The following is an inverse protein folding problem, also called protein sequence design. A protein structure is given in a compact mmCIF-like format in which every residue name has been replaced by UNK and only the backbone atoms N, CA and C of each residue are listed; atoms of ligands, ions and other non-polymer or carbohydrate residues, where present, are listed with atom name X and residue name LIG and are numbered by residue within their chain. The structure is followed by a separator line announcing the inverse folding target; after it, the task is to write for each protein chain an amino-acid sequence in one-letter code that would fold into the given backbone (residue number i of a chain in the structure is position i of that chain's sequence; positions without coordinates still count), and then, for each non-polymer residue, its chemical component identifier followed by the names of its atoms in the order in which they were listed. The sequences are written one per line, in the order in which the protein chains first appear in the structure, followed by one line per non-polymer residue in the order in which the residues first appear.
data_IF_406785092802
#
_entry.id   IF_406785092802
#
_cell.length_a   1.000
_cell.length_b   1.000
_cell.length_c   1.000
_cell.angle_alpha   90.00
_cell.angle_beta   90.00
_cell.angle_gamma   90.00
#
_symmetry.space_group_name_H-M   'P 1'
#
loop_
_entity.id
_entity.type
_entity.pdbx_description
1 polymer ?
#
# COMPACT_ATOMS: atom_id res chain seq x y z
N UNK A 1 -21.39 -14.74 -31.94
CA UNK A 1 -20.73 -15.29 -32.55
C UNK A 1 -19.00 -15.57 -31.80
N UNK A 2 -19.06 -16.59 -31.42
CA UNK A 2 -17.57 -17.01 -30.91
C UNK A 2 -16.73 -18.11 -31.74
N UNK A 3 -15.49 -17.05 -32.38
CA UNK A 3 -15.46 -18.12 -33.61
C UNK A 3 -14.21 -18.80 -32.96
N UNK A 4 -14.33 -20.15 -32.58
CA UNK A 4 -13.09 -20.98 -32.48
C UNK A 4 -12.41 -20.42 -30.89
N UNK A 5 -12.08 -21.75 -29.76
CA UNK A 5 -11.96 -21.70 -28.46
C UNK A 5 -10.42 -21.37 -28.35
N UNK A 6 -9.77 -20.58 -29.06
CA UNK A 6 -8.45 -20.25 -29.04
C UNK A 6 -7.78 -19.14 -28.25
N UNK A 7 -8.90 -17.97 -28.34
CA UNK A 7 -8.76 -16.78 -27.55
C UNK A 7 -10.12 -16.14 -26.84
N UNK A 8 -10.28 -15.64 -25.79
CA UNK A 8 -10.75 -14.88 -25.45
C UNK A 8 -10.70 -13.33 -25.62
N UNK A 9 -11.18 -12.55 -25.87
CA UNK A 9 -10.54 -11.71 -26.42
C UNK A 9 -11.63 -10.46 -25.25
N UNK A 10 -10.65 -9.22 -24.55
CA UNK A 10 -11.45 -8.39 -23.68
C UNK A 10 -11.92 -6.94 -24.63
N UNK A 11 -12.95 -7.05 -24.97
CA UNK A 11 -13.66 -5.86 -26.02
C UNK A 11 -13.90 -4.36 -25.70
N UNK A 12 -13.99 -4.36 -24.36
CA UNK A 12 -14.10 -3.53 -23.57
C UNK A 12 -13.93 -3.49 -21.77
N UNK A 13 -12.75 -3.08 -21.60
CA UNK A 13 -12.64 -3.10 -20.04
C UNK A 13 -12.74 -1.23 -19.57
N UNK A 14 -12.67 -1.11 -18.28
CA UNK A 14 -12.86 0.23 -17.53
C UNK A 14 -11.78 0.29 -16.80
N UNK A 15 -11.01 0.59 -15.96
CA UNK A 15 -9.95 1.41 -15.09
C UNK A 15 -11.00 1.70 -13.72
N UNK A 16 -11.10 0.51 -13.00
CA UNK A 16 -11.74 0.42 -11.57
C UNK A 16 -10.70 0.74 -10.72
N UNK A 17 -11.10 1.85 -10.00
CA UNK A 17 -10.34 2.41 -8.71
C UNK A 17 -10.21 0.93 -7.64
N UNK A 18 -9.05 0.34 -6.90
CA UNK A 18 -8.78 -1.03 -6.50
C UNK A 18 -9.55 -0.09 -4.82
N UNK A 19 -10.07 -1.30 -4.18
CA UNK A 19 -10.42 -1.17 -2.68
C UNK A 19 -9.27 -1.51 -1.99
N UNK A 20 -8.34 -2.64 -2.70
CA UNK A 20 -7.33 -3.05 -1.23
C UNK A 20 -5.67 -2.71 -2.02
N UNK A 21 -4.99 -2.89 -1.07
CA UNK A 21 -3.49 -2.71 -1.11
C UNK A 21 -3.15 -4.23 -2.62
N UNK A 22 -1.89 -3.97 -3.29
CA UNK A 22 -1.68 -4.73 -4.41
C UNK A 22 -1.16 -5.87 -4.01
N UNK A 23 -0.83 -6.34 -3.00
CA UNK A 23 -0.04 -7.51 -2.34
C UNK A 23 -0.22 -8.35 -1.30
N UNK A 24 -1.32 -9.46 -1.41
CA UNK A 24 -1.36 -10.43 0.16
C UNK A 24 -1.18 -11.70 -0.14
N UNK A 25 -1.12 -12.51 1.10
CA UNK A 25 -1.33 -14.09 0.53
C UNK A 25 -0.97 -14.85 2.06
N UNK A 26 -0.55 -15.93 2.38
CA UNK A 26 -0.28 -17.00 3.44
C UNK A 26 0.84 -16.94 3.91
N UNK A 27 1.25 -17.09 4.77
CA UNK A 27 3.09 -16.88 5.40
C UNK A 27 2.29 -18.12 6.82
N UNK A 28 2.98 -19.24 6.92
CA UNK A 28 2.60 -20.14 8.05
C UNK A 28 1.83 -19.59 8.90
N UNK A 29 0.50 -19.80 7.99
CA UNK A 29 -0.77 -20.04 8.81
C UNK A 29 -1.38 -18.42 9.27
N UNK A 30 -0.30 -17.20 8.72
CA UNK A 30 -1.01 -15.70 8.97
C UNK A 30 -1.49 -15.56 7.73
N UNK A 31 -1.94 -14.44 7.65
CA UNK A 31 -2.63 -13.19 6.69
C UNK A 31 -1.56 -12.60 6.53
N UNK A 32 -0.80 -12.43 5.50
CA UNK A 32 -0.51 -11.46 5.03
C UNK A 32 -0.53 -10.06 3.76
N UNK A 33 -0.47 -9.21 4.34
CA UNK A 33 -0.65 -8.07 3.39
C UNK A 33 0.17 -6.90 3.25
N UNK A 34 0.50 -6.25 2.55
CA UNK A 34 1.22 -5.44 2.22
C UNK A 34 1.04 -4.57 0.97
N UNK A 35 1.21 -3.34 1.19
CA UNK A 35 1.61 -2.10 0.15
C UNK A 35 3.15 -2.08 -0.35
N UNK A 36 3.19 -1.88 -1.68
CA UNK A 36 4.79 -1.25 -2.03
C UNK A 36 4.97 0.04 -2.76
N UNK A 37 5.66 0.95 -2.22
CA UNK A 37 5.40 2.42 -2.54
C UNK A 37 7.18 2.91 -2.72
N UNK A 38 7.79 3.71 -3.38
CA UNK A 38 8.77 4.51 -3.88
C UNK A 38 9.13 6.04 -4.14
N UNK A 39 9.90 6.65 -3.39
CA UNK A 39 10.35 7.89 -3.15
C UNK A 39 11.84 8.15 -3.99
N UNK A 40 11.18 9.26 -4.74
CA UNK A 40 12.69 9.88 -5.26
C UNK A 40 13.11 11.07 -4.06
N UNK A 41 12.45 11.36 -3.06
CA UNK A 41 12.68 12.18 -1.86
C UNK A 41 13.88 11.86 -1.28
N UNK A 42 14.46 12.75 -1.05
CA UNK A 42 16.38 12.48 -0.31
C UNK A 42 15.96 12.41 1.15
N UNK A 43 14.81 13.02 2.03
CA UNK A 43 14.69 12.84 3.37
C UNK A 43 13.55 12.59 3.89
N UNK A 44 12.44 12.47 3.15
CA UNK A 44 10.94 12.36 3.52
C UNK A 44 10.19 11.25 2.60
N UNK A 45 9.24 10.54 3.17
CA UNK A 45 8.08 9.78 2.17
C UNK A 45 6.70 10.44 2.34
N UNK A 46 6.17 11.05 0.82
CA UNK A 46 4.93 11.89 1.17
C UNK A 46 3.41 10.87 0.85
N UNK A 47 3.26 11.24 1.94
CA UNK A 47 1.47 10.71 2.33
C UNK A 47 0.58 10.62 1.17
N UNK A 48 0.59 11.16 0.39
CA UNK A 48 -0.02 11.51 -0.58
C UNK A 48 -0.14 10.09 -1.49
N UNK A 49 1.18 9.12 -1.39
CA UNK A 49 1.32 8.33 -1.87
C UNK A 49 0.47 6.95 -1.76
N UNK A 50 -0.29 7.14 -0.55
CA UNK A 50 -1.18 6.44 -0.50
C UNK A 50 -2.83 7.31 -0.25
N UNK A 51 -4.08 5.98 -0.69
CA UNK A 51 -4.98 6.48 -0.78
C UNK A 51 -5.91 6.39 0.61
N UNK A 52 -6.72 6.89 1.07
CA UNK A 52 -8.10 6.14 2.30
C UNK A 52 -8.47 4.79 1.74
N UNK A 53 -8.80 4.51 0.98
CA UNK A 53 -9.22 3.14 0.72
C UNK A 53 -8.23 2.03 1.54
N UNK A 54 -6.74 2.54 1.09
CA UNK A 54 -5.77 1.51 1.42
C UNK A 54 -5.20 1.26 2.97
N UNK A 55 -5.30 2.59 3.54
CA UNK A 55 -5.65 2.95 4.93
C UNK A 55 -6.87 2.53 5.72
N UNK A 56 -7.56 2.58 5.10
CA UNK A 56 -8.78 1.68 5.71
C UNK A 56 -8.88 0.30 5.90
N UNK A 57 -8.30 -0.40 4.98
CA UNK A 57 -8.31 -1.65 4.50
C UNK A 57 -7.14 -2.14 5.57
N UNK A 58 -6.22 -1.81 5.49
CA UNK A 58 -4.94 -2.19 6.26
C UNK A 58 -5.48 -1.99 7.88
N UNK A 59 -6.02 -1.23 8.16
CA UNK A 59 -6.81 -0.74 9.44
C UNK A 59 -7.86 -2.36 9.80
N UNK A 60 -8.33 -2.46 8.69
CA UNK A 60 -9.16 -3.79 8.61
C UNK A 60 -8.66 -4.90 8.65
N UNK A 61 -7.26 -5.68 8.28
CA UNK A 61 -6.80 -6.33 8.12
C UNK A 61 -6.09 -6.47 9.48
N UNK A 62 -5.72 -5.61 10.17
CA UNK A 62 -4.56 -5.57 11.36
C UNK A 62 -6.16 -5.74 12.68
N UNK A 63 -7.42 -5.68 12.38
CA UNK A 63 -8.43 -5.93 13.72
C UNK A 63 -8.55 -7.01 13.27
N UNK A 64 -8.82 -7.98 12.44
CA UNK A 64 -8.86 -9.26 11.99
C UNK A 64 -7.32 -10.25 12.39
N UNK A 65 -6.65 -9.86 13.29
CA UNK A 65 -5.09 -10.73 13.10
C UNK A 65 -4.35 -10.53 12.14
N UNK A 66 -4.84 -10.41 11.16
CA UNK A 66 -3.80 -10.06 9.89
C UNK A 66 -2.57 -9.51 10.23
N UNK A 67 -1.39 -9.82 9.19
CA UNK A 67 0.21 -9.37 9.56
C UNK A 67 -0.11 -7.85 8.06
N UNK A 68 -0.24 -6.85 8.54
CA UNK A 68 -0.18 -5.46 7.48
C UNK A 68 1.03 -4.89 7.53
N UNK A 69 1.69 -4.66 6.68
CA UNK A 69 2.88 -3.80 6.64
C UNK A 69 3.20 -2.72 5.15
N UNK A 70 4.50 -2.43 5.11
CA UNK A 70 4.45 -1.10 3.81
C UNK A 70 5.91 -1.28 3.43
N UNK A 71 6.02 -2.07 2.29
CA UNK A 71 7.48 -1.37 2.11
C UNK A 71 7.60 -0.46 1.17
N UNK A 72 8.71 0.28 1.99
CA UNK A 72 8.84 1.69 1.19
C UNK A 72 10.36 1.71 0.57
N UNK A 73 10.59 2.00 -0.66
CA UNK A 73 11.92 2.74 -0.99
C UNK A 73 12.11 3.69 -1.49
N UNK A 74 13.43 4.16 -0.97
CA UNK A 74 13.84 5.46 -1.23
C UNK A 74 15.03 5.38 -2.48
N UNK A 75 14.55 5.69 -3.59
CA UNK A 75 15.26 5.20 -4.66
C UNK A 75 16.49 5.92 -5.44
N UNK A 76 17.04 7.12 -4.55
CA UNK A 76 17.69 7.75 -4.69
C UNK A 76 18.95 7.53 -3.77
N UNK A 77 18.64 6.22 -2.89
CA UNK A 77 19.98 5.81 -1.95
C UNK A 77 19.88 4.49 -1.80
N UNK A 78 19.01 3.71 -3.09
CA UNK A 78 18.54 2.11 -2.53
C UNK A 78 18.51 1.61 -1.59
N UNK A 79 17.89 1.96 -0.53
CA UNK A 79 17.23 1.93 0.51
C UNK A 79 16.37 1.53 0.76
N UNK A 80 16.11 0.19 1.43
CA UNK A 80 14.63 -0.52 1.58
C UNK A 80 14.04 -0.50 3.07
N UNK A 81 12.78 -0.03 3.45
CA UNK A 81 12.39 -0.28 4.71
C UNK A 81 11.29 -1.01 4.81
N UNK A 82 10.60 -1.67 5.47
CA UNK A 82 9.52 -2.29 5.59
C UNK A 82 8.64 -2.29 7.17
N UNK A 83 8.03 -0.70 7.09
CA UNK A 83 7.39 -0.48 8.01
C UNK A 83 5.33 -0.56 8.57
N UNK A 84 5.43 -1.29 9.82
CA UNK A 84 4.62 -1.97 9.95
C UNK A 84 2.70 -0.70 10.09
N UNK A 85 2.05 -1.46 9.49
CA UNK A 85 1.05 -0.78 8.80
C UNK A 85 0.50 0.34 10.16
N UNK A 86 0.06 -0.19 11.47
CA UNK A 86 0.27 0.56 12.75
C UNK A 86 0.68 2.27 12.29
N UNK A 87 2.03 2.01 12.06
CA UNK A 87 3.00 3.55 11.91
C UNK A 87 2.18 4.36 10.89
N UNK A 88 2.09 3.60 9.87
CA UNK A 88 1.89 4.16 8.38
C UNK A 88 0.02 4.71 9.20
N UNK A 89 -0.89 4.36 9.52
CA UNK A 89 -2.40 4.70 9.94
C UNK A 89 -1.81 5.95 10.80
N UNK A 90 -1.19 5.69 11.65
CA UNK A 90 -0.78 6.65 12.72
C UNK A 90 -0.44 8.39 12.40
N UNK A 91 0.21 7.91 11.13
CA UNK A 91 1.10 8.93 10.31
C UNK A 91 -0.30 9.76 9.47
N UNK A 92 -0.93 8.88 9.13
CA UNK A 92 -2.06 9.30 8.10
C UNK A 92 -2.98 10.14 9.03
N UNK A 93 -3.18 9.63 10.54
CA UNK A 93 -4.30 10.21 11.41
C UNK A 93 -3.81 11.49 11.46
N UNK A 94 -2.23 11.30 11.92
CA UNK A 94 -1.55 12.77 12.08
C UNK A 94 -2.08 14.13 11.00
N UNK A 95 -1.69 13.43 9.77
CA UNK A 95 -1.92 14.50 8.87
C UNK A 95 -3.82 15.24 8.60
N UNK A 96 -4.63 14.12 9.17
CA UNK A 96 -5.82 15.19 9.13
C UNK A 96 -6.26 15.74 10.02
N UNK A 97 -5.61 15.43 11.47
CA UNK A 97 -5.32 16.80 12.43
C UNK A 97 -4.50 17.93 12.69
N UNK A 98 -3.84 18.15 10.73
CA UNK A 98 -3.47 19.20 10.75
C UNK A 98 -1.43 19.23 10.75
N UNK A 99 -1.10 18.05 11.12
CA UNK A 99 -0.19 17.45 10.82
C UNK A 99 0.54 17.39 9.75
N UNK A 100 2.18 16.77 9.86
CA UNK A 100 2.95 16.81 8.45
C UNK A 100 2.25 15.82 7.76
N UNK A 101 2.25 16.25 6.35
CA UNK A 101 1.95 15.68 5.35
C UNK A 101 2.51 14.58 4.37
N UNK A 102 3.69 14.35 5.13
CA UNK A 102 5.05 13.59 5.07
C UNK A 102 5.34 12.57 6.14
N UNK A 103 6.26 11.28 5.73
CA UNK A 103 7.02 10.85 6.77
C UNK A 103 8.79 11.18 6.78
N UNK A 104 9.29 11.59 7.79
CA UNK A 104 10.70 11.90 7.42
C UNK A 104 11.74 10.30 7.68
N UNK A 105 12.81 10.04 7.02
CA UNK A 105 13.33 9.18 6.70
C UNK A 105 13.87 8.80 8.32
N UNK A 106 13.96 9.74 9.46
CA UNK A 106 14.04 9.05 10.15
C UNK A 106 13.21 8.58 11.32
N UNK A 107 11.87 8.95 11.15
CA UNK A 107 10.93 8.24 11.45
C UNK A 107 10.35 6.86 11.28
N UNK A 108 10.91 6.53 9.27
CA UNK A 108 10.90 5.26 9.18
C UNK A 108 11.95 4.41 9.86
#
# INVERSE_FOLDING_TARGET
DYPARSAAVVKEAYFKQPSTTDYNGVYKGKYIDFEAKETKNKTSFPLQNFHLHQIEHMKQVIAHDGIAFVIIKFTLFDELYLLDAKHIIAFWNRQNTGGRKSITKEEI
#
